data_IF_811457504252
#
_entry.id   IF_811457504252
#
_cell.length_a   1.000
_cell.length_b   1.000
_cell.length_c   1.000
_cell.angle_alpha   90.00
_cell.angle_beta   90.00
_cell.angle_gamma   90.00
#
_symmetry.space_group_name_H-M   'P 1'
#
loop_
_entity.id
_entity.type
_entity.pdbx_description
1 polymer ?
#
# COMPACT_ATOMS: atom_id res chain seq x y z
N UNK A 1 -26.69 -16.32 7.17
CA UNK A 1 -25.70 -17.26 6.35
C UNK A 1 -24.59 -17.91 7.75
N UNK A 2 -24.99 -19.11 7.88
CA UNK A 2 -23.78 -19.46 8.69
C UNK A 2 -22.51 -19.61 8.78
N UNK A 3 -21.82 -18.61 8.87
CA UNK A 3 -20.40 -18.25 8.56
C UNK A 3 -19.56 -19.42 8.65
N UNK A 4 -19.95 -19.79 10.40
CA UNK A 4 -19.08 -21.02 11.15
C UNK A 4 -19.86 -21.73 11.07
N UNK A 5 -20.62 -22.34 10.26
CA UNK A 5 -20.78 -23.66 9.49
C UNK A 5 -19.84 -23.78 8.29
N UNK A 6 -20.21 -22.31 7.31
CA UNK A 6 -19.12 -22.52 6.32
C UNK A 6 -18.01 -23.12 6.19
N UNK A 7 -17.45 -22.72 7.20
CA UNK A 7 -15.92 -22.47 7.74
C UNK A 7 -15.29 -23.99 8.34
N UNK A 8 -16.15 -24.68 9.36
CA UNK A 8 -16.03 -26.00 9.38
C UNK A 8 -15.95 -26.74 7.92
N UNK A 9 -17.40 -26.79 7.07
CA UNK A 9 -16.80 -27.42 5.65
C UNK A 9 -15.81 -27.15 4.63
N UNK A 10 -15.12 -25.77 4.73
CA UNK A 10 -14.25 -25.38 3.96
C UNK A 10 -12.81 -25.79 4.57
N UNK A 11 -12.67 -26.32 5.60
CA UNK A 11 -11.49 -26.70 6.49
C UNK A 11 -12.01 -28.65 6.30
N UNK A 12 -12.89 -29.37 6.37
CA UNK A 12 -13.07 -30.04 6.47
C UNK A 12 -12.27 -31.15 4.79
N UNK A 13 -12.89 -30.30 3.77
CA UNK A 13 -13.01 -30.65 2.64
C UNK A 13 -11.43 -30.06 2.12
N UNK A 14 -10.95 -29.24 3.03
CA UNK A 14 -9.13 -29.19 2.41
C UNK A 14 -8.48 -29.77 3.16
N UNK A 15 -8.88 -30.41 4.96
CA UNK A 15 -8.26 -31.20 5.13
C UNK A 15 -8.36 -32.39 4.35
N UNK A 16 -9.22 -32.95 3.86
CA UNK A 16 -9.39 -34.07 3.38
C UNK A 16 -8.27 -34.40 1.81
N UNK A 17 -8.46 -32.90 1.28
CA UNK A 17 -7.32 -32.77 0.29
C UNK A 17 -6.38 -33.02 0.79
N UNK A 18 -5.49 -32.07 1.48
CA UNK A 18 -3.89 -32.38 2.02
C UNK A 18 -3.89 -33.56 2.54
N UNK A 19 -4.81 -34.04 3.46
CA UNK A 19 -3.99 -35.50 3.94
C UNK A 19 -4.07 -37.00 2.48
N UNK A 20 -4.55 -36.73 1.28
CA UNK A 20 -4.69 -37.35 0.66
C UNK A 20 -3.44 -37.40 -0.39
N UNK A 21 -2.48 -36.71 -0.40
CA UNK A 21 -1.33 -36.52 -0.52
C UNK A 21 -0.35 -37.32 0.42
N UNK A 22 -0.80 -37.40 1.65
CA UNK A 22 0.38 -38.03 2.68
C UNK A 22 0.21 -39.38 3.21
N UNK A 23 0.70 -39.89 2.65
CA UNK A 23 1.64 -41.38 2.72
C UNK A 23 2.50 -41.68 4.31
N UNK A 24 1.98 -41.93 5.16
CA UNK A 24 2.89 -42.50 5.84
C UNK A 24 3.35 -43.69 6.35
N UNK A 25 4.56 -44.55 5.70
CA UNK A 25 4.45 -45.63 6.33
C UNK A 25 4.33 -46.02 8.19
N UNK A 26 5.32 -45.28 8.48
CA UNK A 26 5.81 -45.67 9.88
C UNK A 26 4.46 -45.28 10.39
N UNK A 27 4.15 -46.04 11.59
CA UNK A 27 2.90 -45.84 12.43
C UNK A 27 3.06 -44.68 13.13
N UNK A 28 4.76 -44.15 13.93
CA UNK A 28 4.79 -43.19 15.06
C UNK A 28 4.57 -42.23 14.62
N UNK A 29 5.39 -41.88 13.10
CA UNK A 29 4.81 -41.09 12.44
C UNK A 29 3.51 -40.30 11.81
N UNK A 30 3.16 -41.35 11.32
CA UNK A 30 1.63 -41.37 11.19
C UNK A 30 1.10 -40.59 11.80
N UNK A 31 0.76 -41.35 13.27
CA UNK A 31 0.19 -41.14 14.98
C UNK A 31 -0.15 -39.63 15.14
N UNK A 32 1.33 -39.08 15.20
CA UNK A 32 1.86 -37.84 15.30
C UNK A 32 1.20 -36.75 14.37
N UNK A 33 1.60 -37.21 13.31
CA UNK A 33 1.14 -36.00 11.89
C UNK A 33 -0.28 -35.86 12.27
N UNK A 34 -1.14 -36.72 12.27
CA UNK A 34 -2.51 -36.66 12.76
C UNK A 34 -3.26 -36.36 13.53
N UNK A 35 -1.96 -36.40 14.78
CA UNK A 35 -2.25 -35.29 16.34
C UNK A 35 -2.53 -34.00 15.98
N UNK A 36 -1.24 -33.53 15.43
CA UNK A 36 -1.06 -32.48 14.86
C UNK A 36 -1.82 -31.89 13.88
N UNK A 37 -2.19 -32.33 12.83
CA UNK A 37 -3.30 -31.78 12.20
C UNK A 37 -4.55 -31.44 12.55
N UNK A 38 -5.11 -32.48 13.54
CA UNK A 38 -6.02 -32.77 14.31
C UNK A 38 -6.32 -31.47 15.48
N UNK A 39 -5.37 -31.07 15.99
CA UNK A 39 -4.86 -30.18 16.38
C UNK A 39 -5.13 -28.78 16.14
N UNK A 40 -5.13 -28.82 14.95
CA UNK A 40 -5.22 -27.48 14.04
C UNK A 40 -3.80 -26.83 13.35
N UNK A 41 -3.07 -27.20 13.41
CA UNK A 41 -1.49 -26.83 12.75
C UNK A 41 -1.41 -26.11 11.63
N UNK A 42 -2.12 -27.00 10.90
CA UNK A 42 -2.81 -26.39 9.28
C UNK A 42 -3.75 -25.08 9.00
N UNK A 43 -4.39 -25.72 10.16
CA UNK A 43 -5.80 -24.61 9.72
C UNK A 43 -6.31 -23.70 10.92
N UNK A 44 -5.21 -22.86 11.41
CA UNK A 44 -5.44 -21.93 12.80
C UNK A 44 -6.70 -21.31 12.94
N UNK A 45 -6.98 -21.11 14.14
CA UNK A 45 -8.37 -20.28 14.19
C UNK A 45 -7.96 -18.75 13.81
N UNK A 46 -9.23 -18.53 12.60
CA UNK A 46 -8.92 -17.29 12.25
C UNK A 46 -8.52 -16.26 13.02
N UNK A 47 -7.18 -15.47 12.87
CA UNK A 47 -7.17 -14.22 13.35
C UNK A 47 -7.80 -12.88 13.29
N UNK A 48 -8.75 -12.22 13.92
CA UNK A 48 -9.73 -11.54 14.57
C UNK A 48 -8.46 -10.19 14.43
N UNK A 49 -8.54 -9.33 13.62
CA UNK A 49 -7.48 -7.98 13.87
C UNK A 49 -8.27 -6.98 13.52
N UNK A 50 -8.31 -5.90 14.78
CA UNK A 50 -8.62 -4.70 14.57
C UNK A 50 -7.68 -3.96 13.63
N UNK A 51 -8.01 -3.37 12.45
CA UNK A 51 -7.35 -2.75 11.75
C UNK A 51 -7.90 -0.97 11.58
N UNK A 52 -7.51 -0.51 12.69
CA UNK A 52 -7.93 1.19 13.06
C UNK A 52 -7.58 2.16 11.92
N UNK A 53 -8.18 2.96 11.65
CA UNK A 53 -7.49 3.44 10.44
C UNK A 53 -6.33 4.83 10.98
N UNK A 54 -5.32 4.89 9.92
CA UNK A 54 -4.03 5.39 10.39
C UNK A 54 -5.13 6.94 10.54
N UNK A 55 -4.37 7.90 12.11
CA UNK A 55 -4.52 9.11 11.66
C UNK A 55 -4.61 9.92 10.08
N UNK A 56 -5.57 10.63 10.35
CA UNK A 56 -6.00 11.87 9.03
C UNK A 56 -4.79 13.28 9.27
N UNK A 57 -4.03 13.42 8.02
CA UNK A 57 -3.31 14.43 8.61
C UNK A 57 -3.75 15.65 7.28
N UNK A 58 -3.29 16.75 7.42
CA UNK A 58 -3.86 18.09 6.21
C UNK A 58 -4.07 17.55 5.20
N UNK A 59 -5.27 17.74 4.27
CA UNK A 59 -5.34 17.82 2.75
C UNK A 59 -4.21 18.10 1.66
N UNK A 60 -4.06 17.99 0.71
CA UNK A 60 -3.13 18.29 -0.42
C UNK A 60 -3.20 20.09 -0.41
N UNK A 61 -5.10 20.08 0.03
CA UNK A 61 -5.05 21.90 -0.54
C UNK A 61 -4.86 22.71 0.62
N UNK A 62 -4.97 22.02 1.69
CA UNK A 62 -4.35 22.77 3.16
C UNK A 62 -3.02 23.03 2.96
N UNK A 63 -2.00 21.64 2.29
CA UNK A 63 -0.53 21.52 2.46
C UNK A 63 0.18 22.80 1.33
N UNK A 64 -0.72 22.75 0.28
CA UNK A 64 -0.76 24.18 -0.86
C UNK A 64 -0.54 25.29 -0.08
N UNK A 65 -1.60 25.71 -0.09
CA UNK A 65 -1.93 26.91 0.70
C UNK A 65 -1.81 27.56 1.96
N UNK A 66 -0.82 26.20 2.85
CA UNK A 66 0.06 27.18 3.38
C UNK A 66 1.71 27.30 2.87
N UNK A 67 1.86 26.89 1.81
CA UNK A 67 2.92 26.97 1.00
C UNK A 67 4.45 25.72 1.48
N UNK A 68 3.81 24.72 1.61
CA UNK A 68 4.08 23.45 2.16
C UNK A 68 4.97 22.75 0.49
N UNK A 69 3.64 22.96 -0.04
CA UNK A 69 4.11 22.45 -1.84
C UNK A 69 3.46 23.19 -2.33
N UNK A 70 4.11 22.95 -3.47
CA UNK A 70 3.37 23.70 -5.27
C UNK A 70 2.25 23.75 -4.98
N UNK A 71 1.90 24.69 -6.01
CA UNK A 71 0.57 25.03 -6.46
C UNK A 71 -0.11 23.86 -7.21
N UNK A 72 0.52 23.36 -8.16
CA UNK A 72 0.68 22.42 -9.05
C UNK A 72 0.33 20.63 -8.20
N UNK A 73 0.29 21.01 -7.30
CA UNK A 73 0.16 19.50 -5.94
C UNK A 73 -1.05 18.90 -5.83
N UNK A 74 -2.12 19.95 -5.91
CA UNK A 74 -3.21 20.35 -5.56
C UNK A 74 -3.95 19.65 -6.92
N UNK A 75 -3.60 19.66 -8.26
CA UNK A 75 -3.86 19.28 -9.64
C UNK A 75 -3.42 17.35 -9.99
N UNK A 76 -2.53 17.49 -9.12
CA UNK A 76 -1.74 16.36 -9.44
C UNK A 76 -2.10 15.14 -8.36
N UNK A 77 -2.28 15.55 -6.71
CA UNK A 77 -2.58 14.80 -5.86
C UNK A 77 -3.71 14.83 -5.67
N UNK A 78 -4.78 13.86 -6.32
CA UNK A 78 -6.32 14.31 -6.07
C UNK A 78 -6.65 12.78 -6.37
N UNK A 79 -8.02 12.61 -5.39
CA UNK A 79 -8.53 10.80 -5.95
C UNK A 79 -9.35 11.14 -7.61
N UNK A 80 -8.77 10.88 -8.25
CA UNK A 80 -9.39 10.51 -9.45
C UNK A 80 -10.08 9.58 -10.15
N UNK A 81 -10.95 9.54 -10.75
CA UNK A 81 -11.85 8.56 -11.33
C UNK A 81 -11.91 8.97 -13.15
N UNK A 82 -12.34 8.00 -13.48
CA UNK A 82 -13.01 8.17 -14.81
C UNK A 82 -14.45 8.67 -15.00
N UNK A 83 -15.45 8.51 -14.13
CA UNK A 83 -16.51 8.86 -13.92
C UNK A 83 -16.85 10.22 -12.91
N UNK A 84 -15.96 10.49 -11.97
CA UNK A 84 -16.53 11.07 -10.77
C UNK A 84 -15.35 12.43 -10.82
N UNK A 85 -15.98 13.63 -10.74
CA UNK A 85 -15.49 14.72 -10.17
C UNK A 85 -13.98 13.96 -9.31
N UNK A 86 -12.71 15.18 -9.76
CA UNK A 86 -11.73 14.96 -8.76
C UNK A 86 -12.35 15.16 -7.26
N UNK A 87 -11.87 14.84 -6.57
CA UNK A 87 -11.82 14.91 -5.04
C UNK A 87 -10.16 14.99 -4.22
N UNK A 88 -10.54 16.01 -2.99
CA UNK A 88 -9.29 15.87 -2.50
C UNK A 88 -8.59 14.97 -1.80
N UNK A 89 -7.72 14.39 -2.20
CA UNK A 89 -6.49 13.64 -1.46
C UNK A 89 -6.15 14.22 0.04
N UNK A 90 -6.94 13.23 1.07
CA UNK A 90 -5.97 13.51 2.23
C UNK A 90 -4.94 12.61 2.47
N UNK A 91 -3.83 12.79 2.77
CA UNK A 91 -2.61 11.85 3.19
C UNK A 91 -2.97 11.65 4.86
N UNK A 92 -2.53 10.56 5.42
CA UNK A 92 -2.46 10.57 6.45
C UNK A 92 -1.40 11.16 7.66
N UNK A 93 -1.60 11.01 8.69
CA UNK A 93 -0.76 12.32 9.33
C UNK A 93 1.20 11.48 9.23
N UNK A 94 1.38 10.55 9.05
CA UNK A 94 2.71 9.89 8.62
C UNK A 94 3.36 10.14 7.29
N UNK A 95 2.25 10.21 6.49
CA UNK A 95 2.50 10.72 5.30
C UNK A 95 3.11 12.49 5.04
N UNK A 96 2.22 12.86 6.20
CA UNK A 96 2.04 14.55 6.23
C UNK A 96 3.51 15.03 6.97
N UNK A 97 3.79 14.14 8.00
CA UNK A 97 5.36 14.47 8.89
C UNK A 97 6.55 13.92 7.88
N UNK A 98 6.24 13.12 6.62
CA UNK A 98 7.32 12.92 5.88
C UNK A 98 7.47 14.01 4.77
N UNK A 99 6.35 14.36 4.28
CA UNK A 99 6.04 16.08 3.50
C UNK A 99 6.95 17.44 4.08
N UNK A 100 6.57 17.50 5.94
CA UNK A 100 7.35 18.16 6.56
C UNK A 100 8.83 18.24 6.86
N UNK A 101 9.08 17.09 7.11
CA UNK A 101 10.82 16.25 7.00
C UNK A 101 11.18 17.03 5.91
N UNK A 102 11.18 16.68 4.80
CA UNK A 102 11.41 16.29 3.33
C UNK A 102 11.57 17.93 3.22
N UNK A 103 10.41 18.39 3.14
CA UNK A 103 10.53 20.08 3.07
C UNK A 103 11.61 21.03 3.70
N UNK A 104 11.49 20.83 5.07
CA UNK A 104 13.07 20.96 5.58
C UNK A 104 14.48 20.76 5.19
N UNK A 105 14.59 19.61 4.15
CA UNK A 105 15.63 18.94 4.03
C UNK A 105 16.43 18.04 4.97
N UNK A 106 15.71 17.03 5.79
CA UNK A 106 15.94 16.64 6.33
C UNK A 106 15.41 14.95 5.57
N UNK A 107 16.59 14.10 6.17
CA UNK A 107 16.24 12.71 5.91
C UNK A 107 15.48 12.34 7.02
N UNK A 108 14.60 11.20 6.46
CA UNK A 108 13.88 10.35 7.32
C UNK A 108 13.67 8.70 7.11
N UNK A 109 12.79 8.55 8.37
CA UNK A 109 12.74 6.98 8.38
C UNK A 109 11.37 6.97 8.68
N UNK A 110 10.54 6.26 7.50
CA UNK A 110 9.12 6.35 7.58
C UNK A 110 8.52 4.60 8.44
N UNK A 111 8.25 4.85 9.27
CA UNK A 111 8.30 2.68 10.22
C UNK A 111 6.88 3.06 10.18
N UNK A 112 5.94 2.38 9.12
CA UNK A 112 4.45 2.30 9.61
C UNK A 112 4.10 1.18 9.06
N UNK A 113 2.97 0.34 9.09
CA UNK A 113 2.56 -1.17 8.79
C UNK A 113 2.55 -1.55 6.93
N UNK A 114 2.60 -2.57 6.59
CA UNK A 114 2.08 -2.99 5.55
C UNK A 114 0.88 -2.45 4.77
N UNK A 115 0.73 -1.72 3.57
CA UNK A 115 -0.59 -1.19 3.63
C UNK A 115 -1.17 0.29 3.83
N UNK A 116 -0.29 0.88 4.54
CA UNK A 116 -0.21 2.13 5.24
C UNK A 116 -0.25 3.26 3.86
N UNK A 117 0.12 3.02 2.80
CA UNK A 117 0.77 3.88 2.04
C UNK A 117 1.73 4.88 1.65
N UNK A 118 2.95 4.61 2.56
CA UNK A 118 3.91 4.72 2.70
C UNK A 118 4.67 5.80 1.47
N UNK A 119 4.26 4.79 0.02
CA UNK A 119 4.76 5.53 -1.09
C UNK A 119 4.04 6.74 -1.42
N UNK A 120 3.15 6.99 -0.58
CA UNK A 120 3.06 8.79 -0.95
C UNK A 120 3.75 9.93 0.07
N UNK A 121 4.63 9.14 0.83
CA UNK A 121 5.32 10.11 1.46
C UNK A 121 6.75 10.12 1.53
N UNK A 122 7.03 9.55 0.16
CA UNK A 122 8.25 10.04 -1.00
C UNK A 122 8.15 10.55 -2.28
N UNK A 123 6.90 10.07 -2.48
CA UNK A 123 6.47 10.39 -3.69
C UNK A 123 6.17 11.84 -3.63
N UNK A 124 5.04 12.40 -2.56
CA UNK A 124 4.60 13.74 -3.17
C UNK A 124 5.81 14.55 -2.67
N UNK A 125 6.54 14.91 -2.29
CA UNK A 125 8.10 15.30 -1.76
C UNK A 125 9.06 15.29 -2.94
N UNK A 126 8.78 14.27 -3.96
CA UNK A 126 10.18 13.99 -4.78
C UNK A 126 9.21 14.78 -6.25
N UNK A 127 8.17 15.03 -6.30
CA UNK A 127 7.20 15.89 -7.51
C UNK A 127 7.10 17.37 -6.85
N UNK A 128 7.45 17.42 -5.70
CA UNK A 128 7.09 18.91 -5.23
C UNK A 128 8.61 19.63 -5.68
N UNK A 129 9.74 18.66 -4.91
CA UNK A 129 10.96 18.88 -5.42
C UNK A 129 10.98 19.48 -7.22
N UNK A 130 10.63 18.60 -7.93
CA UNK A 130 10.71 18.53 -9.49
C UNK A 130 10.29 19.83 -10.01
N UNK A 131 9.12 19.95 -10.13
CA UNK A 131 8.17 21.56 -9.75
C UNK A 131 8.97 22.67 -9.70
N UNK A 132 9.08 22.97 -7.98
CA UNK A 132 9.67 23.93 -8.16
C UNK A 132 11.17 24.06 -8.76
N UNK A 133 12.08 22.69 -8.82
CA UNK A 133 13.19 23.06 -9.65
C UNK A 133 13.26 23.28 -11.56
N UNK A 134 11.85 22.65 -11.82
CA UNK A 134 11.70 22.82 -13.53
C UNK A 134 12.22 22.07 -14.05
N UNK A 135 11.70 21.11 -15.24
CA UNK A 135 12.22 20.32 -15.87
C UNK A 135 14.03 20.98 -16.60
N UNK A 136 13.97 19.80 -17.44
CA UNK A 136 15.68 19.70 -18.42
C UNK A 136 17.02 19.83 -17.05
N UNK A 137 16.44 19.34 -16.21
CA UNK A 137 17.90 19.44 -14.97
C UNK A 137 18.34 18.07 -14.47
N UNK A 138 18.62 17.09 -15.30
CA UNK A 138 18.61 15.66 -15.40
C UNK A 138 17.67 14.71 -14.78
N UNK A 139 18.81 13.81 -13.85
CA UNK A 139 17.87 12.66 -12.82
C UNK A 139 17.88 14.01 -11.86
N UNK A 140 16.46 13.70 -11.31
CA UNK A 140 16.35 14.66 -10.14
C UNK A 140 15.77 13.95 -8.37
N UNK A 141 15.71 12.53 -9.16
CA UNK A 141 15.34 11.62 -7.67
C UNK A 141 15.37 10.19 -8.56
N UNK A 142 16.14 9.49 -7.42
CA UNK A 142 16.22 8.05 -7.50
C UNK A 142 15.61 7.03 -6.42
N UNK A 143 14.57 6.36 -6.97
CA UNK A 143 13.78 5.78 -6.36
C UNK A 143 14.32 4.04 -6.34
N UNK A 144 14.75 3.25 -5.50
CA UNK A 144 15.14 1.90 -5.52
C UNK A 144 14.50 1.11 -4.76
N UNK A 145 13.58 -0.09 -5.68
CA UNK A 145 13.16 -0.98 -5.07
C UNK A 145 13.64 -2.10 -5.17
N UNK A 146 13.56 -3.83 -3.90
CA UNK A 146 14.30 -4.58 -4.31
C UNK A 146 13.75 -5.71 -5.63
N UNK A 147 12.65 -5.17 -6.14
CA UNK A 147 12.40 -6.31 -6.92
C UNK A 147 12.01 -5.63 -8.07
N UNK A 148 11.85 -6.15 -9.64
CA UNK A 148 11.11 -5.29 -10.64
C UNK A 148 9.81 -5.22 -10.76
N UNK A 149 8.97 -6.05 -10.54
CA UNK A 149 7.34 -6.09 -9.96
C UNK A 149 6.84 -5.17 -8.96
N UNK A 150 7.50 -4.77 -7.81
CA UNK A 150 7.32 -3.73 -7.19
C UNK A 150 7.65 -2.33 -7.71
N UNK A 151 8.82 -1.98 -8.45
CA UNK A 151 9.27 -0.78 -9.41
C UNK A 151 8.00 -0.87 -10.47
N UNK A 152 7.49 -2.18 -10.99
CA UNK A 152 6.37 -1.34 -12.10
C UNK A 152 5.22 -0.92 -11.46
N UNK A 153 4.78 -2.03 -10.07
CA UNK A 153 3.31 -0.89 -9.57
C UNK A 153 3.49 0.04 -9.49
N UNK A 154 4.80 0.66 -8.44
CA UNK A 154 5.10 2.05 -7.99
C UNK A 154 4.83 3.02 -9.22
N UNK A 155 5.27 2.34 -10.07
CA UNK A 155 5.59 3.60 -11.19
C UNK A 155 3.95 3.52 -12.01
N UNK A 156 3.45 2.40 -12.01
CA UNK A 156 1.80 2.69 -12.34
C UNK A 156 0.85 3.50 -11.43
N UNK A 157 1.44 3.58 -10.08
CA UNK A 157 0.61 4.42 -9.15
C UNK A 157 1.43 5.80 -9.43
N UNK A 158 2.29 6.07 -9.74
CA UNK A 158 2.77 7.47 -9.78
C UNK A 158 1.82 7.74 -11.22
N UNK A 159 2.24 6.94 -12.05
CA UNK A 159 1.25 7.93 -13.55
C UNK A 159 -0.14 7.59 -13.67
N UNK A 160 -0.75 7.38 -12.94
CA UNK A 160 -2.07 7.97 -12.17
C UNK A 160 -2.30 8.98 -11.79
N UNK A 161 -1.53 9.04 -10.85
CA UNK A 161 -1.69 10.81 -10.89
C UNK A 161 -0.82 11.98 -11.45
N UNK A 162 -0.17 11.60 -12.36
CA UNK A 162 0.35 12.49 -13.68
C UNK A 162 -0.11 12.36 -15.01
N UNK A 163 -1.09 11.10 -15.32
CA UNK A 163 -1.50 11.28 -16.36
C UNK A 163 -3.26 11.25 -16.56
N UNK A 164 -3.91 10.76 -15.46
CA UNK A 164 -4.88 10.93 -15.37
C UNK A 164 -5.48 12.34 -14.94
N UNK A 165 -6.67 12.46 -15.71
CA UNK A 165 -7.54 14.06 -15.30
C UNK A 165 -6.67 15.20 -16.14
N UNK A 166 -5.16 14.50 -16.87
CA UNK A 166 -4.65 15.99 -17.80
C UNK A 166 -4.89 15.22 -18.90
N UNK A 167 -5.11 16.35 -20.48
CA UNK A 167 -5.02 15.81 -21.76
C UNK A 167 -3.78 14.89 -22.33
N UNK A 168 -3.80 14.67 -22.90
CA UNK A 168 -2.94 13.58 -24.17
C UNK A 168 -1.90 14.36 -24.57
N UNK A 169 -0.97 14.49 -23.62
CA UNK A 169 0.32 14.44 -23.78
C UNK A 169 0.75 16.26 -22.79
N UNK A 170 0.08 16.98 -21.98
CA UNK A 170 -0.10 17.50 -21.17
C UNK A 170 0.26 16.99 -19.56
N UNK A 171 0.89 16.37 -19.70
CA UNK A 171 1.15 15.66 -18.36
C UNK A 171 2.28 16.75 -17.36
N UNK A 172 1.79 16.99 -16.21
CA UNK A 172 2.61 18.31 -15.30
C UNK A 172 4.10 18.95 -15.56
#
# INVERSE_FOLDING_TARGET
MDVFGLRRHLIDDYASYVQSFIRIRDQKIRDHVRAEMDAGALWPEPLIQLNPSFAPGETIDELVGAGVLHHECSNIFQRKSEDDPPRPLRPHRHQVDAIHAARAGRNYLLTTGTGSGKSLGYIIPIVDHVLRRGSGRGIQAIVVYPMNALANSQMGELEKFLKLGFPEGKSP
#
